data_IF_922401620550
#
_entry.id   IF_922401620550
#
_cell.length_a   1.000
_cell.length_b   1.000
_cell.length_c   1.000
_cell.angle_alpha   90.00
_cell.angle_beta   90.00
_cell.angle_gamma   90.00
#
_symmetry.space_group_name_H-M   'P 1'
#
loop_
_entity.id
_entity.type
_entity.pdbx_description
1 polymer ?
#
# COMPACT_ATOMS: atom_id res chain seq x y z
N UNK A 1 13.12 -36.92 73.02
CA UNK A 1 11.94 -35.88 72.93
C UNK A 1 12.16 -34.60 71.95
N UNK A 2 11.43 -34.79 71.12
CA UNK A 2 11.48 -34.11 69.51
C UNK A 2 10.86 -32.52 70.29
N UNK A 3 11.76 -31.52 70.07
CA UNK A 3 10.85 -29.83 70.26
C UNK A 3 11.12 -29.79 69.05
N UNK A 4 9.82 -28.49 68.86
CA UNK A 4 9.40 -28.88 67.57
C UNK A 4 9.94 -27.10 66.94
N UNK A 5 10.48 -26.84 65.60
CA UNK A 5 10.67 -25.79 64.82
C UNK A 5 9.38 -25.05 64.23
N UNK A 6 9.26 -23.87 64.69
CA UNK A 6 8.46 -23.25 64.12
C UNK A 6 8.18 -22.71 62.37
N UNK A 7 7.03 -23.34 62.03
CA UNK A 7 7.09 -22.71 60.43
C UNK A 7 6.54 -21.46 60.23
N UNK A 8 7.57 -20.51 59.49
CA UNK A 8 7.27 -19.71 59.39
C UNK A 8 6.75 -19.63 57.87
N UNK A 9 5.94 -19.43 57.42
CA UNK A 9 4.83 -19.42 56.03
C UNK A 9 4.83 -18.00 55.16
N UNK A 10 6.06 -18.35 54.36
CA UNK A 10 6.27 -17.18 53.41
C UNK A 10 4.81 -16.84 52.63
N UNK A 11 3.95 -15.89 52.58
CA UNK A 11 3.08 -16.05 52.20
C UNK A 11 3.16 -14.68 50.52
N UNK A 12 3.41 -15.95 50.03
CA UNK A 12 3.45 -14.85 48.37
C UNK A 12 2.43 -14.09 47.82
N UNK A 13 2.04 -12.86 48.12
CA UNK A 13 1.42 -11.70 47.41
C UNK A 13 1.55 -11.74 46.10
N UNK A 14 1.08 -12.36 45.28
CA UNK A 14 0.63 -12.14 44.09
C UNK A 14 0.05 -10.56 43.67
N UNK A 15 1.06 -9.82 43.68
CA UNK A 15 0.39 -8.66 42.81
C UNK A 15 -0.35 -8.63 41.46
N UNK A 16 -1.79 -8.85 41.44
CA UNK A 16 -2.49 -8.98 40.04
C UNK A 16 -2.79 -7.39 39.40
N UNK A 17 -1.74 -7.81 38.69
CA UNK A 17 -1.53 -6.70 37.28
C UNK A 17 -3.38 -7.03 36.94
N UNK A 18 -3.85 -5.40 37.15
CA UNK A 18 -5.40 -5.69 36.40
C UNK A 18 -5.07 -4.92 35.33
N UNK A 19 -4.79 -5.91 34.47
CA UNK A 19 -5.19 -5.68 32.90
C UNK A 19 -6.31 -5.32 32.68
N UNK A 20 -6.55 -3.44 32.66
CA UNK A 20 -7.70 -3.17 31.91
C UNK A 20 -7.92 -3.63 30.46
N UNK A 21 -8.90 -4.13 29.92
CA UNK A 21 -9.10 -4.78 29.09
C UNK A 21 -9.48 -3.36 27.80
N UNK A 22 -8.41 -3.64 26.88
CA UNK A 22 -8.18 -2.26 25.81
C UNK A 22 -9.83 -2.27 25.04
N UNK A 23 -10.51 -1.08 25.56
CA UNK A 23 -12.13 -1.17 25.05
C UNK A 23 -11.90 -1.29 23.72
N UNK A 24 -10.91 -1.21 22.44
CA UNK A 24 -11.28 -1.22 21.30
C UNK A 24 -11.28 -2.93 20.77
N UNK A 25 -11.07 -3.75 21.32
CA UNK A 25 -11.47 -5.44 20.98
C UNK A 25 -12.90 -5.48 21.64
N UNK A 26 -13.47 -4.96 20.57
CA UNK A 26 -14.88 -5.73 20.31
C UNK A 26 -15.09 -6.89 19.24
N UNK A 27 -15.05 -8.26 20.44
CA UNK A 27 -15.25 -9.14 19.33
C UNK A 27 -16.50 -9.11 18.85
N UNK A 28 -16.72 -8.84 17.68
CA UNK A 28 -18.29 -9.38 17.11
C UNK A 28 -18.31 -10.48 17.33
N UNK A 29 -19.50 -10.65 18.38
CA UNK A 29 -20.27 -11.82 18.49
C UNK A 29 -20.67 -12.51 17.38
N UNK A 30 -20.74 -13.81 17.04
CA UNK A 30 -20.94 -15.03 16.69
C UNK A 30 -22.67 -14.72 16.16
N UNK A 31 -22.66 -14.52 15.17
CA UNK A 31 -24.34 -14.03 14.69
C UNK A 31 -24.53 -15.98 14.18
N UNK A 32 -24.64 -17.02 14.53
CA UNK A 32 -25.14 -17.96 14.06
C UNK A 32 -26.33 -17.93 13.68
N UNK A 33 -26.58 -17.06 12.37
CA UNK A 33 -28.13 -17.30 11.64
C UNK A 33 -27.90 -18.06 10.84
N UNK A 34 -28.73 -18.98 11.18
CA UNK A 34 -29.05 -20.21 10.66
C UNK A 34 -30.65 -19.57 9.43
N UNK A 35 -30.34 -19.27 8.35
CA UNK A 35 -31.12 -18.60 7.04
C UNK A 35 -31.65 -19.71 6.26
N UNK A 36 -32.41 -20.30 6.56
CA UNK A 36 -32.87 -21.84 5.17
C UNK A 36 -33.55 -20.51 4.09
N UNK A 37 -33.44 -20.67 3.01
CA UNK A 37 -34.52 -20.53 1.99
C UNK A 37 -34.32 -19.37 1.06
N UNK A 38 -34.37 -20.06 -0.15
CA UNK A 38 -34.99 -19.94 -1.60
C UNK A 38 -34.26 -20.52 -2.71
N UNK A 39 -35.14 -21.47 -3.33
CA UNK A 39 -34.66 -22.18 -4.45
C UNK A 39 -35.35 -20.67 -5.69
N UNK A 40 -34.35 -20.25 -6.44
CA UNK A 40 -34.68 -19.39 -7.59
C UNK A 40 -33.98 -19.95 -8.85
N UNK A 41 -35.15 -21.39 -9.18
CA UNK A 41 -34.77 -21.34 -10.57
C UNK A 41 -35.35 -20.14 -11.47
N UNK A 42 -34.17 -19.46 -11.88
CA UNK A 42 -34.49 -18.32 -12.85
C UNK A 42 -33.90 -19.00 -14.51
N UNK A 43 -34.63 -19.56 -14.73
CA UNK A 43 -35.22 -20.18 -16.34
C UNK A 43 -35.55 -18.87 -16.85
N UNK A 44 -34.89 -17.95 -17.13
CA UNK A 44 -35.24 -17.10 -18.55
C UNK A 44 -34.64 -16.58 -19.43
N UNK A 45 -34.77 -17.47 -20.54
CA UNK A 45 -35.41 -16.96 -22.23
C UNK A 45 -34.24 -16.35 -22.76
N UNK A 46 -34.33 -16.93 -24.21
CA UNK A 46 -33.71 -16.68 -24.79
C UNK A 46 -33.76 -15.37 -25.10
N UNK A 47 -32.97 -14.12 -25.58
CA UNK A 47 -32.60 -13.30 -26.22
C UNK A 47 -31.85 -13.33 -27.78
N UNK A 48 -33.19 -13.39 -28.57
CA UNK A 48 -32.57 -13.47 -30.16
C UNK A 48 -32.33 -11.94 -30.73
N UNK A 49 -31.06 -12.22 -31.61
CA UNK A 49 -30.76 -11.19 -32.58
C UNK A 49 -30.07 -9.50 -31.93
N UNK A 50 -29.08 -9.26 -32.71
CA UNK A 50 -29.03 -8.59 -33.86
C UNK A 50 -27.02 -8.33 -34.16
N UNK A 51 -26.68 -9.03 -35.17
CA UNK A 51 -25.41 -8.55 -36.07
C UNK A 51 -25.97 -7.49 -36.93
N UNK A 52 -25.65 -6.36 -36.69
CA UNK A 52 -25.53 -4.93 -36.70
C UNK A 52 -24.53 -4.52 -37.59
N UNK A 53 -24.80 -4.43 -38.63
CA UNK A 53 -24.08 -4.49 -39.81
C UNK A 53 -23.64 -2.88 -39.74
N UNK A 54 -22.36 -2.05 -40.17
CA UNK A 54 -22.14 -0.99 -40.55
C UNK A 54 -21.62 -0.11 -39.38
N UNK A 55 -20.16 0.48 -39.64
CA UNK A 55 -20.24 1.69 -40.54
C UNK A 55 -18.75 1.84 -40.95
N UNK A 56 -18.10 1.71 -42.26
CA UNK A 56 -17.29 1.85 -42.48
C UNK A 56 -17.15 3.32 -43.12
N UNK A 57 -16.61 4.32 -41.65
CA UNK A 57 -15.91 5.49 -41.77
C UNK A 57 -14.75 5.79 -42.13
N UNK A 58 -14.78 5.63 -43.77
CA UNK A 58 -13.22 6.54 -44.32
C UNK A 58 -12.99 7.57 -43.89
N UNK A 59 -11.86 8.14 -43.46
CA UNK A 59 -11.84 9.50 -42.72
C UNK A 59 -10.80 10.08 -43.60
N UNK A 60 -11.43 10.37 -44.95
CA UNK A 60 -9.94 11.55 -46.07
C UNK A 60 -9.81 12.72 -45.16
N UNK A 61 -8.82 12.90 -44.46
CA UNK A 61 -8.45 14.17 -44.13
C UNK A 61 -7.22 14.40 -44.82
N UNK A 62 -7.24 14.80 -46.06
CA UNK A 62 -6.39 15.35 -46.69
C UNK A 62 -6.61 17.15 -46.25
N UNK A 63 -5.60 17.13 -45.35
CA UNK A 63 -5.10 18.31 -44.46
C UNK A 63 -3.71 19.23 -45.31
N UNK A 64 -4.07 19.71 -46.34
CA UNK A 64 -3.02 20.62 -47.34
C UNK A 64 -2.65 21.70 -46.91
N UNK A 65 -1.91 21.59 -45.65
CA UNK A 65 -0.82 22.71 -44.54
C UNK A 65 0.23 23.06 -45.34
N UNK A 66 0.29 24.07 -46.41
CA UNK A 66 1.14 24.74 -47.02
C UNK A 66 1.63 26.07 -46.06
N UNK A 67 2.67 25.37 -44.92
CA UNK A 67 2.91 26.57 -44.55
C UNK A 67 4.60 27.04 -44.78
N UNK A 68 5.05 27.43 -45.69
CA UNK A 68 6.14 28.51 -46.20
C UNK A 68 6.25 29.10 -45.30
N UNK A 69 6.91 28.59 -44.34
CA UNK A 69 7.86 29.65 -43.28
C UNK A 69 9.46 29.97 -43.59
N UNK A 70 9.58 30.78 -44.58
CA UNK A 70 11.03 30.89 -44.82
C UNK A 70 11.18 31.74 -43.36
N UNK A 71 11.93 31.27 -42.55
CA UNK A 71 12.81 32.13 -41.75
C UNK A 71 13.96 31.78 -41.84
N UNK A 72 14.92 32.95 -42.54
CA UNK A 72 16.27 33.11 -42.53
C UNK A 72 16.28 33.71 -41.49
N UNK A 73 16.64 33.13 -40.27
CA UNK A 73 17.13 33.43 -38.94
C UNK A 73 18.99 32.94 -38.98
N UNK A 74 19.58 33.65 -39.75
CA UNK A 74 20.67 33.95 -39.11
C UNK A 74 21.27 34.41 -37.82
N UNK A 75 21.15 33.38 -36.65
CA UNK A 75 21.77 33.13 -35.60
C UNK A 75 23.22 32.79 -35.33
N UNK A 76 24.30 33.54 -35.62
CA UNK A 76 25.46 33.73 -35.12
C UNK A 76 25.88 33.56 -33.77
N UNK A 77 25.21 32.21 -33.01
CA UNK A 77 24.87 31.89 -31.56
C UNK A 77 26.32 30.99 -31.28
N UNK A 78 27.47 31.84 -31.56
CA UNK A 78 28.89 30.97 -30.86
C UNK A 78 28.49 30.71 -29.45
N UNK A 79 27.29 29.97 -28.62
CA UNK A 79 27.76 29.32 -27.37
C UNK A 79 27.95 28.62 -27.42
N UNK A 80 29.66 28.40 -27.20
CA UNK A 80 30.35 26.95 -26.67
C UNK A 80 30.23 26.85 -25.13
N UNK A 81 29.04 26.54 -25.19
CA UNK A 81 28.21 25.91 -23.37
C UNK A 81 28.63 24.53 -23.42
N UNK A 82 29.88 24.24 -23.46
CA UNK A 82 30.33 22.99 -23.06
C UNK A 82 30.01 22.88 -21.67
N UNK A 83 28.49 22.78 -21.65
CA UNK A 83 27.96 22.52 -20.35
C UNK A 83 27.66 21.46 -19.98
N UNK A 84 28.73 20.16 -20.35
CA UNK A 84 28.53 18.62 -19.84
C UNK A 84 27.84 18.52 -18.36
N UNK A 85 26.59 18.94 -18.23
CA UNK A 85 25.88 18.53 -17.06
C UNK A 85 25.05 17.60 -16.89
N UNK A 86 25.71 16.36 -17.89
CA UNK A 86 25.52 14.79 -17.35
C UNK A 86 26.01 14.65 -15.71
N UNK A 87 25.00 15.51 -14.87
CA UNK A 87 24.64 15.53 -13.77
C UNK A 87 23.87 13.76 -13.75
N UNK A 88 24.58 12.82 -14.36
CA UNK A 88 24.20 11.61 -14.24
C UNK A 88 24.45 11.42 -12.40
N UNK A 89 23.43 12.13 -11.74
CA UNK A 89 23.17 12.28 -10.22
C UNK A 89 22.87 10.56 -9.61
N UNK A 90 23.19 9.75 -10.15
CA UNK A 90 23.26 8.60 -9.16
C UNK A 90 23.56 9.42 -7.70
N UNK A 91 22.42 10.48 -7.08
CA UNK A 91 22.22 10.25 -5.87
C UNK A 91 21.81 9.04 -5.67
N UNK A 92 22.20 8.14 -4.77
CA UNK A 92 21.38 7.11 -4.03
C UNK A 92 19.96 7.79 -3.26
N UNK A 93 19.00 6.88 -3.54
CA UNK A 93 17.90 7.05 -3.30
C UNK A 93 18.59 6.67 -1.10
N UNK A 94 18.91 7.76 -0.38
CA UNK A 94 19.13 8.10 0.82
C UNK A 94 18.00 8.60 0.98
N UNK A 95 17.48 7.24 2.34
CA UNK A 95 16.58 8.14 2.86
C UNK A 95 17.53 8.76 4.80
N UNK A 96 16.54 9.92 4.89
CA UNK A 96 17.05 10.34 6.16
C UNK A 96 16.34 9.36 7.24
N UNK A 97 17.26 8.91 8.45
CA UNK A 97 16.95 8.38 9.55
C UNK A 97 15.66 9.01 9.92
N UNK A 98 14.77 8.71 10.28
CA UNK A 98 13.89 9.59 11.21
C UNK A 98 13.98 9.80 12.83
N UNK A 99 13.04 10.68 13.47
CA UNK A 99 13.29 11.30 14.40
C UNK A 99 12.72 10.44 15.34
N UNK A 100 11.75 9.76 15.04
CA UNK A 100 10.83 8.87 16.30
C UNK A 100 10.45 10.18 17.31
N UNK A 101 10.00 9.43 18.27
CA UNK A 101 8.97 10.00 19.27
C UNK A 101 8.26 9.16 20.22
N UNK A 102 7.34 10.27 20.79
CA UNK A 102 6.07 9.12 21.29
C UNK A 102 5.61 8.63 20.69
N UNK A 103 5.07 6.91 20.69
CA UNK A 103 4.46 6.35 19.98
C UNK A 103 3.26 6.83 19.75
N UNK A 104 2.57 6.78 18.24
CA UNK A 104 1.80 7.87 18.00
C UNK A 104 0.24 6.54 18.44
N UNK A 105 -0.51 7.06 18.11
CA UNK A 105 -2.09 5.94 18.76
C UNK A 105 -2.74 5.28 17.49
N UNK A 106 -2.05 5.55 16.40
CA UNK A 106 -2.46 5.06 14.90
C UNK A 106 -1.59 3.47 14.75
N UNK A 107 -0.28 3.77 15.31
CA UNK A 107 0.58 2.39 15.45
C UNK A 107 -0.09 1.60 16.51
N UNK A 108 -0.23 0.41 16.42
CA UNK A 108 -0.20 -0.70 17.19
C UNK A 108 0.87 -0.85 18.00
N UNK A 109 2.15 -0.66 17.60
CA UNK A 109 3.41 -0.52 18.45
C UNK A 109 4.59 -0.15 17.55
N UNK A 110 5.61 0.55 18.40
CA UNK A 110 6.67 1.27 18.10
C UNK A 110 7.84 0.88 18.32
N UNK A 111 8.96 0.04 17.44
CA UNK A 111 10.49 -0.49 17.86
C UNK A 111 10.63 0.31 16.68
N UNK A 112 11.89 1.65 18.16
CA UNK A 112 12.36 2.48 18.10
C UNK A 112 12.03 3.41 17.12
N UNK A 113 12.34 3.76 15.88
CA UNK A 113 12.06 5.09 14.83
C UNK A 113 10.71 4.16 13.82
N UNK A 114 10.46 3.17 14.14
CA UNK A 114 9.40 2.67 13.04
C UNK A 114 8.30 2.41 13.97
N UNK A 115 6.83 2.99 13.56
CA UNK A 115 5.54 2.72 13.50
C UNK A 115 5.25 1.76 12.71
N UNK A 116 5.00 0.52 13.51
CA UNK A 116 3.94 -0.71 13.35
C UNK A 116 2.41 -0.29 12.78
N UNK A 117 2.01 -0.51 12.45
CA UNK A 117 0.71 -1.04 11.79
C UNK A 117 -0.09 -2.00 11.47
N UNK A 118 -0.53 -2.80 12.94
CA UNK A 118 -1.08 -4.32 11.97
C UNK A 118 -2.46 -4.64 11.81
N UNK A 119 -2.86 -4.61 11.00
CA UNK A 119 -4.30 -4.99 9.83
C UNK A 119 -4.15 -6.77 10.29
N UNK A 120 -4.17 -7.32 11.22
CA UNK A 120 -3.73 -8.88 11.11
C UNK A 120 -5.54 -9.36 11.49
N UNK A 121 -6.24 -10.23 10.20
CA UNK A 121 -7.21 -10.82 10.22
C UNK A 121 -8.02 -10.50 8.97
N UNK A 122 -9.38 -10.60 8.80
CA UNK A 122 -10.56 -10.56 7.96
C UNK A 122 -10.92 -9.19 7.99
N UNK A 123 -10.72 -8.47 7.21
CA UNK A 123 -11.30 -7.02 6.18
C UNK A 123 -10.95 -6.10 7.87
N UNK A 124 -10.14 -6.58 8.56
CA UNK A 124 -9.65 -5.31 9.66
C UNK A 124 -9.25 -3.63 9.62
N UNK A 125 -8.93 -3.79 8.58
CA UNK A 125 -8.58 -1.83 8.02
C UNK A 125 -9.10 -2.01 6.13
N UNK A 126 -9.96 -2.88 5.92
CA UNK A 126 -10.49 -2.75 4.86
C UNK A 126 -11.53 -1.41 4.42
N UNK A 127 -11.28 -0.61 3.79
CA UNK A 127 -12.15 0.44 3.11
C UNK A 127 -11.43 1.87 4.04
N UNK A 128 -10.50 1.64 4.85
CA UNK A 128 -9.80 2.82 5.47
C UNK A 128 -8.64 3.57 5.20
N UNK A 129 -8.54 4.81 5.43
CA UNK A 129 -7.54 5.66 5.56
C UNK A 129 -6.55 5.90 6.34
N UNK A 130 -5.37 4.94 6.26
CA UNK A 130 -4.17 4.67 6.93
C UNK A 130 -3.15 5.82 7.00
N UNK A 131 -2.93 7.18 7.89
CA UNK A 131 -1.97 7.91 7.44
C UNK A 131 -0.56 7.83 8.50
N UNK A 132 0.55 7.09 8.17
CA UNK A 132 1.85 6.96 8.19
C UNK A 132 2.24 8.50 9.00
N UNK A 133 2.56 8.47 10.24
CA UNK A 133 3.24 9.53 11.13
C UNK A 133 4.37 9.77 10.27
N UNK A 134 4.10 11.01 10.00
CA UNK A 134 5.54 12.43 9.74
C UNK A 134 6.55 11.88 9.64
N UNK A 135 7.25 11.51 11.60
CA UNK A 135 8.28 11.97 12.11
C UNK A 135 8.55 10.18 12.31
N UNK A 136 8.43 9.06 11.67
CA UNK A 136 8.58 7.78 11.65
C UNK A 136 8.33 7.14 10.20
N UNK A 137 9.82 5.85 10.59
CA UNK A 137 9.39 4.79 9.61
C UNK A 137 8.00 3.91 9.45
N UNK A 138 7.39 4.00 8.76
CA UNK A 138 5.97 3.10 8.66
C UNK A 138 5.85 1.67 8.33
N UNK A 139 6.11 1.08 8.80
CA UNK A 139 5.72 -0.26 8.43
C UNK A 139 4.24 -0.73 8.63
N UNK A 140 3.33 -0.86 7.61
CA UNK A 140 2.59 -1.66 7.52
C UNK A 140 1.92 -2.97 7.29
N UNK A 141 1.57 -3.98 7.95
CA UNK A 141 0.95 -5.25 8.07
C UNK A 141 -0.24 -5.49 7.50
N UNK A 142 -0.40 -5.91 6.42
CA UNK A 142 -2.05 -6.67 5.92
C UNK A 142 -2.09 -8.07 5.98
N UNK A 143 -2.19 -9.05 7.00
CA UNK A 143 -2.07 -10.09 7.44
C UNK A 143 -3.70 -10.72 6.93
N UNK A 144 -4.23 -11.11 6.25
CA UNK A 144 -5.48 -11.85 6.30
C UNK A 144 -6.06 -11.44 5.11
N UNK A 145 -7.24 -12.39 4.77
CA UNK A 145 -7.92 -12.05 3.36
C UNK A 145 -8.86 -10.66 3.80
N UNK A 146 -8.61 -9.49 2.74
CA UNK A 146 -9.24 -8.54 2.36
C UNK A 146 -8.47 -7.40 3.66
N UNK A 147 -7.91 -7.99 4.10
CA UNK A 147 -7.16 -7.22 5.57
C UNK A 147 -7.09 -5.60 5.26
N UNK A 148 -6.30 -5.23 3.86
CA UNK A 148 -6.64 -3.98 3.78
C UNK A 148 -7.15 -3.39 2.05
N UNK A 149 -8.14 -4.20 1.84
CA UNK A 149 -8.85 -4.51 0.70
C UNK A 149 -9.07 -2.68 0.26
N UNK A 150 -9.34 -1.95 -0.62
CA UNK A 150 -9.65 -0.71 -1.07
C UNK A 150 -9.24 0.21 -0.21
N UNK A 151 -8.49 -0.09 1.17
CA UNK A 151 -7.88 1.07 1.54
C UNK A 151 -6.75 1.88 0.94
N UNK A 152 -6.61 2.86 1.74
CA UNK A 152 -5.82 4.30 1.11
C UNK A 152 -4.76 4.37 1.86
N UNK A 153 -3.41 4.00 1.50
CA UNK A 153 -2.27 3.67 2.51
C UNK A 153 -1.59 5.40 2.04
N UNK A 154 -1.34 6.60 3.57
CA UNK A 154 -0.35 7.60 3.20
C UNK A 154 0.40 7.33 3.82
N UNK A 155 1.33 7.46 3.05
CA UNK A 155 3.25 7.26 3.78
C UNK A 155 3.67 8.86 3.97
N UNK A 156 4.85 8.67 5.36
CA UNK A 156 5.02 9.72 5.36
C UNK A 156 6.33 10.69 4.56
N UNK A 157 6.34 11.96 4.03
CA UNK A 157 6.78 12.89 3.64
C UNK A 157 8.21 12.40 2.97
N UNK A 158 9.19 12.14 3.96
CA UNK A 158 10.19 11.48 4.20
C UNK A 158 11.05 10.70 4.35
N UNK A 159 10.30 9.77 4.94
CA UNK A 159 10.89 8.81 5.84
C UNK A 159 10.16 7.19 4.88
N UNK A 160 11.05 6.09 5.05
CA UNK A 160 10.45 4.91 4.35
C UNK A 160 9.13 4.35 4.73
N UNK A 161 8.46 3.84 3.97
CA UNK A 161 7.20 3.16 4.23
C UNK A 161 7.34 1.66 3.22
N UNK A 162 6.76 1.15 4.30
CA UNK A 162 6.77 -0.44 3.68
C UNK A 162 5.43 -0.83 4.18
N UNK A 163 4.80 -1.36 3.18
CA UNK A 163 3.18 -2.20 2.98
C UNK A 163 3.95 -3.98 2.79
N UNK A 164 3.61 -4.74 3.75
CA UNK A 164 3.78 -5.77 3.21
C UNK A 164 2.20 -6.80 3.76
N UNK A 165 1.62 -7.53 2.39
CA UNK A 165 0.62 -8.04 2.19
C UNK A 165 1.05 -9.38 2.18
N UNK A 166 -0.02 -10.09 3.03
CA UNK A 166 0.24 -11.23 3.48
C UNK A 166 -1.23 -12.04 3.57
N UNK A 167 -1.43 -13.46 3.98
CA UNK A 167 -2.40 -14.03 4.25
C UNK A 167 -3.50 -14.01 4.23
N UNK A 168 -3.90 -14.25 2.58
CA UNK A 168 -5.45 -14.77 1.90
C UNK A 168 -4.97 -13.78 0.79
N UNK A 169 -6.14 -14.32 -0.16
CA UNK A 169 -6.33 -13.88 -1.75
C UNK A 169 -6.97 -12.03 -0.73
N UNK A 170 -6.03 -11.36 -1.43
CA UNK A 170 -6.88 -9.59 -1.70
C UNK A 170 -6.59 -9.16 -0.14
N UNK A 171 -5.58 -9.39 0.04
CA UNK A 171 -5.27 -8.77 1.42
C UNK A 171 -4.79 -7.46 1.40
N UNK A 172 -4.10 -7.20 -0.05
CA UNK A 172 -4.11 -5.92 -0.09
C UNK A 172 -4.87 -5.17 -1.78
N UNK A 173 -6.32 -6.04 -1.57
CA UNK A 173 -6.63 -5.83 -3.13
C UNK A 173 -7.13 -4.65 -3.49
N UNK A 174 -6.98 -4.02 -4.80
CA UNK A 174 -7.71 -2.58 -4.61
C UNK A 174 -7.00 -1.20 -4.26
N UNK A 175 -6.34 -1.76 -3.47
CA UNK A 175 -5.20 -0.98 -2.07
C UNK A 175 -4.67 0.56 -3.11
N UNK A 176 -4.82 1.63 -2.64
CA UNK A 176 -3.97 2.68 -3.17
C UNK A 176 -2.60 3.33 -2.02
N UNK A 177 -1.82 2.95 -2.17
CA UNK A 177 -0.31 3.19 -1.47
C UNK A 177 -0.09 4.41 -2.27
N UNK A 178 -0.09 5.45 -1.38
CA UNK A 178 0.29 7.29 -1.69
C UNK A 178 1.77 7.57 -1.29
N UNK A 179 3.07 7.15 -1.99
CA UNK A 179 4.14 7.50 -1.75
C UNK A 179 4.68 8.86 -1.26
N UNK A 180 5.84 9.24 -0.92
CA UNK A 180 6.31 10.57 -0.19
C UNK A 180 7.41 10.79 -1.23
N UNK A 181 8.29 12.00 -0.77
CA UNK A 181 10.26 11.65 -1.15
C UNK A 181 11.01 9.84 -0.39
N UNK A 182 10.66 10.02 0.99
CA UNK A 182 11.13 8.90 0.97
C UNK A 182 10.96 7.31 0.58
N UNK A 183 11.92 6.31 0.42
CA UNK A 183 11.78 5.08 -0.10
C UNK A 183 10.12 4.96 0.41
N UNK A 184 9.49 3.79 -0.71
CA UNK A 184 8.17 2.99 -0.46
C UNK A 184 8.29 2.14 -1.33
N UNK A 185 7.63 0.58 -0.52
CA UNK A 185 7.59 -0.30 -0.77
C UNK A 185 6.67 -0.64 -0.57
N UNK A 186 5.65 -1.64 -1.30
CA UNK A 186 4.72 -3.18 -1.55
C UNK A 186 5.59 -4.68 -1.44
N UNK A 187 5.06 -5.27 -0.30
CA UNK A 187 5.47 -6.84 -0.78
C UNK A 187 4.63 -7.45 -0.82
N UNK A 188 4.12 -8.03 -1.87
CA UNK A 188 3.34 -8.96 -2.08
C UNK A 188 3.66 -10.18 -1.69
N UNK A 189 3.12 -10.96 -0.69
CA UNK A 189 3.03 -12.12 -0.49
C UNK A 189 2.73 -13.70 -1.71
N UNK A 190 3.00 -15.05 -1.18
CA UNK A 190 3.30 -15.81 -2.16
C UNK A 190 1.72 -16.39 -2.49
N UNK A 191 0.65 -16.09 -1.64
CA UNK A 191 -0.75 -16.13 -1.69
C UNK A 191 -1.29 -15.74 -2.92
N UNK A 192 -1.96 -16.67 -4.06
CA UNK A 192 -2.60 -15.72 -4.95
C UNK A 192 -3.39 -14.71 -4.87
N UNK A 193 -3.28 -13.24 -6.39
CA UNK A 193 -4.29 -12.16 -5.81
C UNK A 193 -4.19 -11.38 -4.46
N UNK A 194 -2.89 -11.83 -3.76
CA UNK A 194 -2.66 -10.83 -2.59
C UNK A 194 -2.30 -9.23 -2.57
N UNK A 195 -2.47 -9.04 -3.51
CA UNK A 195 -2.10 -7.70 -4.59
C UNK A 195 -2.86 -6.72 -5.77
N UNK A 196 -3.96 -7.72 -5.78
CA UNK A 196 -4.50 -7.85 -7.28
C UNK A 196 -5.40 -6.09 -7.04
N UNK A 197 -5.02 -5.78 -8.15
CA UNK A 197 -6.02 -4.47 -8.38
C UNK A 197 -5.24 -3.23 -7.48
N UNK A 198 -4.05 -3.41 -6.71
CA UNK A 198 -2.90 -3.06 -5.92
C UNK A 198 -2.90 -1.48 -6.85
N UNK A 199 -2.52 -0.25 -6.08
CA UNK A 199 -1.96 0.87 -7.54
C UNK A 199 -0.78 1.51 -5.94
N UNK A 200 0.07 1.68 -6.72
CA UNK A 200 1.46 2.56 -5.82
C UNK A 200 1.52 3.52 -6.47
N UNK A 201 1.14 4.75 -5.76
CA UNK A 201 0.97 5.89 -6.45
C UNK A 201 2.98 7.16 -5.93
N UNK A 202 3.67 6.42 -6.93
CA UNK A 202 5.24 6.83 -6.70
C UNK A 202 5.19 7.90 -6.26
N UNK A 203 6.36 8.47 -5.51
CA UNK A 203 6.74 9.90 -5.00
C UNK A 203 7.96 10.53 -6.01
N UNK A 204 8.62 11.13 -5.10
CA UNK A 204 10.13 10.98 -5.33
C UNK A 204 11.69 10.46 -4.65
N UNK A 205 11.01 9.64 -3.49
CA UNK A 205 12.32 8.75 -3.21
C UNK A 205 11.74 7.26 -4.08
N UNK A 206 12.59 6.23 -3.75
CA UNK A 206 12.64 5.33 -4.26
C UNK A 206 11.45 4.32 -3.98
N UNK A 207 10.69 3.65 -5.37
CA UNK A 207 9.41 3.27 -5.40
C UNK A 207 9.63 2.03 -5.86
N UNK A 208 9.26 0.43 -4.81
CA UNK A 208 9.85 -0.49 -5.24
C UNK A 208 8.07 -1.68 -5.26
N UNK A 209 7.97 -2.30 -5.71
CA UNK A 209 7.17 -3.35 -5.49
C UNK A 209 7.97 -4.92 -5.88
N UNK A 210 7.49 -5.50 -4.60
CA UNK A 210 8.29 -7.33 -4.57
C UNK A 210 7.29 -8.39 -4.88
N UNK A 211 7.11 -9.26 -5.29
CA UNK A 211 6.14 -9.92 -5.62
C UNK A 211 6.39 -11.07 -5.75
N UNK A 212 5.82 -11.93 -4.58
CA UNK A 212 6.15 -13.65 -4.77
C UNK A 212 5.18 -14.00 -5.49
N UNK A 213 5.47 -15.39 -6.96
CA UNK A 213 3.91 -15.68 -7.38
C UNK A 213 3.42 -14.86 -8.03
N UNK A 214 1.60 -14.97 -8.58
CA UNK A 214 1.67 -13.80 -9.31
C UNK A 214 1.02 -12.76 -9.20
N UNK A 215 1.09 -12.31 -7.94
CA UNK A 215 0.59 -11.58 -7.55
C UNK A 215 1.39 -10.26 -7.66
N UNK A 216 0.39 -9.21 -8.36
CA UNK A 216 1.59 -8.05 -8.84
C UNK A 216 0.47 -6.71 -8.66
N UNK A 217 0.81 -5.67 -8.17
CA UNK A 217 -0.16 -4.63 -8.49
C UNK A 217 -0.03 -4.53 -9.47
N UNK A 218 -1.96 -3.52 -9.89
CA UNK A 218 -2.37 -3.21 -11.26
C UNK A 218 -1.37 -2.02 -11.86
N UNK A 219 -0.72 -0.91 -11.01
CA UNK A 219 0.04 -0.17 -11.68
C UNK A 219 1.16 0.56 -10.43
N UNK A 220 1.63 1.45 -11.14
CA UNK A 220 2.51 2.11 -10.44
C UNK A 220 3.07 3.29 -11.04
N UNK A 221 1.94 4.46 -11.03
CA UNK A 221 1.62 5.36 -11.57
C UNK A 221 2.77 6.58 -10.80
N UNK A 222 3.44 7.80 -11.84
CA UNK A 222 4.41 8.23 -11.23
C UNK A 222 5.86 8.05 -11.08
N UNK A 223 6.62 6.61 -11.50
CA UNK A 223 6.95 6.21 -11.54
C UNK A 223 8.62 6.90 -12.31
N UNK A 224 8.26 7.82 -12.87
CA UNK A 224 9.12 8.76 -13.80
C UNK A 224 9.77 9.88 -12.73
N UNK A 225 9.07 10.60 -11.33
CA UNK A 225 9.30 11.02 -10.45
C UNK A 225 10.29 10.80 -9.48
N UNK A 226 10.04 9.39 -9.44
CA UNK A 226 10.67 8.45 -8.63
C UNK A 226 12.41 8.65 -8.73
N UNK A 227 13.16 8.94 -7.37
CA UNK A 227 14.70 8.52 -8.24
C UNK A 227 14.88 7.17 -8.25
N UNK A 228 14.24 6.14 -8.29
CA UNK A 228 14.60 4.72 -8.49
C UNK A 228 12.95 4.03 -8.37
N UNK A 229 12.42 2.85 -9.74
CA UNK A 229 11.28 2.41 -9.85
C UNK A 229 11.68 0.98 -10.10
N UNK A 230 11.11 -0.07 -9.53
CA UNK A 230 11.28 -1.41 -9.30
C UNK A 230 10.28 -1.65 -9.29
N UNK A 231 9.30 -1.98 -10.58
CA UNK A 231 8.11 -2.97 -10.33
C UNK A 231 8.19 -4.17 -10.50
N UNK A 232 7.27 -5.01 -10.08
CA UNK A 232 7.16 -6.47 -10.54
C UNK A 232 6.84 -6.98 -12.10
#
# INVERSE_FOLDING_TARGET
MLSRLPSIGLTLAICGCLIEPNPKFQDPLADAGDGDGSNGDGDGDLGDGDPGDGDSGDGDGDGDGDGDGDGDGDGDGDGDGDGDGDGDGDGECIDPVAPGGICPNQCTECVGNVCVIECIGNQVCEETNIVCPQDFECQLICDGPDACDVSTVTCPALYPCTVSCDGGVDACGDMELVCGAGSCAIECGPDDAVCMGASVNCGAGACSATCAGASVPASMPNCDMACACTPC
#
